data_IF_147553809542
#
_entry.id   IF_147553809542
#
_cell.length_a   1.000
_cell.length_b   1.000
_cell.length_c   1.000
_cell.angle_alpha   90.00
_cell.angle_beta   90.00
_cell.angle_gamma   90.00
#
_symmetry.space_group_name_H-M   'P 1'
#
loop_
_entity.id
_entity.type
_entity.pdbx_description
1 polymer ?
#
# COMPACT_ATOMS: atom_id res chain seq x y z
N UNK A 1 15.66 -10.35 13.18
CA UNK A 1 15.71 -9.37 12.30
C UNK A 1 17.00 -8.93 11.84
N UNK A 2 17.25 -8.63 10.82
CA UNK A 2 18.39 -7.87 10.33
C UNK A 2 19.15 -6.84 11.22
N UNK A 3 19.65 -6.20 11.09
CA UNK A 3 20.56 -5.09 11.71
C UNK A 3 19.90 -4.03 10.88
N UNK A 4 20.25 -3.84 9.99
CA UNK A 4 19.53 -2.64 9.46
C UNK A 4 17.90 -2.05 9.64
N UNK A 5 17.22 -3.35 9.49
CA UNK A 5 15.74 -2.80 9.95
C UNK A 5 15.49 -2.78 11.24
N UNK A 6 16.45 -3.25 12.34
CA UNK A 6 16.47 -2.76 13.34
C UNK A 6 16.91 -1.41 13.97
N UNK A 7 17.45 -0.66 13.28
CA UNK A 7 18.34 0.35 13.32
C UNK A 7 17.06 1.90 13.01
N UNK A 8 16.26 1.00 11.59
CA UNK A 8 15.32 1.90 11.16
C UNK A 8 14.55 1.89 11.73
N UNK A 9 13.57 0.80 12.46
CA UNK A 9 12.62 0.85 13.59
C UNK A 9 13.03 1.67 14.88
N UNK A 10 14.31 1.76 15.50
CA UNK A 10 14.65 2.68 16.08
C UNK A 10 14.90 3.77 15.67
N UNK A 11 14.74 4.68 14.60
CA UNK A 11 14.90 5.63 14.38
C UNK A 11 13.12 6.25 14.10
N UNK A 12 12.74 5.24 13.45
CA UNK A 12 11.35 5.40 13.73
C UNK A 12 10.01 5.57 14.64
N UNK A 13 10.69 4.55 15.41
CA UNK A 13 9.74 4.57 16.92
C UNK A 13 9.11 6.09 18.16
N UNK A 14 10.32 6.76 18.32
CA UNK A 14 10.27 8.24 18.71
C UNK A 14 8.89 9.12 17.82
N UNK A 15 8.85 9.01 16.69
CA UNK A 15 7.44 9.69 15.90
C UNK A 15 6.33 8.74 15.92
N UNK A 16 6.24 7.99 16.83
CA UNK A 16 5.29 7.05 17.05
C UNK A 16 4.59 6.86 18.34
N UNK A 17 5.41 7.66 19.34
CA UNK A 17 4.60 7.42 20.39
C UNK A 17 3.50 8.10 20.62
N UNK A 18 3.29 9.13 20.38
CA UNK A 18 1.77 9.63 20.17
C UNK A 18 0.91 9.27 19.55
N UNK A 19 -0.31 8.59 20.44
CA UNK A 19 -1.55 7.61 19.49
C UNK A 19 -2.66 8.15 19.91
N UNK A 20 -3.69 8.12 19.32
CA UNK A 20 -4.85 8.74 19.80
C UNK A 20 -5.70 8.09 18.43
N UNK A 21 -7.16 7.88 18.79
CA UNK A 21 -8.39 7.48 17.98
C UNK A 21 -8.40 8.48 17.19
N UNK A 22 -8.72 10.04 17.83
CA UNK A 22 -8.54 11.68 16.85
C UNK A 22 -7.18 11.44 16.60
N UNK A 23 -6.80 10.78 14.91
CA UNK A 23 -5.95 10.78 13.92
C UNK A 23 -6.06 11.20 12.63
N UNK A 24 -7.25 11.58 12.21
CA UNK A 24 -7.78 11.83 11.07
C UNK A 24 -6.60 13.24 10.54
N UNK A 25 -5.73 13.11 10.66
CA UNK A 25 -5.03 14.66 10.09
C UNK A 25 -4.25 14.32 8.77
N UNK A 26 -3.50 15.70 8.23
CA UNK A 26 -3.23 15.28 7.57
C UNK A 26 -2.12 17.21 7.21
N UNK A 27 -1.02 16.75 6.75
CA UNK A 27 -0.06 17.64 6.49
C UNK A 27 0.27 18.06 5.12
N UNK A 28 0.27 19.71 5.39
CA UNK A 28 0.48 20.32 3.61
C UNK A 28 2.22 20.57 3.64
N UNK A 29 3.43 20.76 2.79
CA UNK A 29 4.03 21.22 2.41
C UNK A 29 4.12 21.74 1.19
N UNK A 30 3.61 23.64 1.58
CA UNK A 30 3.88 24.39 0.02
C UNK A 30 5.25 25.06 -0.01
N UNK A 31 5.88 25.05 -0.75
CA UNK A 31 7.11 25.46 -1.27
C UNK A 31 6.71 27.67 -1.12
N UNK A 32 7.64 28.62 -1.17
CA UNK A 32 7.26 29.54 -0.87
C UNK A 32 7.09 30.38 -2.41
N UNK A 33 6.23 30.50 -2.56
CA UNK A 33 5.37 31.70 -3.79
C UNK A 33 6.14 33.11 -3.71
N UNK A 34 7.24 32.81 -4.57
CA UNK A 34 7.89 34.48 -4.30
C UNK A 34 7.11 35.29 -5.75
N UNK A 35 6.42 35.17 -6.61
CA UNK A 35 5.55 35.78 -7.97
C UNK A 35 4.49 35.61 -7.46
N UNK A 36 3.86 36.97 -7.16
CA UNK A 36 1.82 37.16 -7.74
C UNK A 36 1.99 36.36 -8.98
N UNK A 37 2.01 35.70 -10.14
CA UNK A 37 1.48 34.79 -10.63
C UNK A 37 1.14 33.70 -10.03
N UNK A 38 -0.52 33.71 -9.67
CA UNK A 38 -0.95 32.39 -9.60
C UNK A 38 -0.88 31.05 -10.45
N UNK A 39 0.64 30.32 -10.15
CA UNK A 39 0.94 29.31 -10.76
C UNK A 39 0.57 28.20 -9.76
N UNK A 40 -0.91 27.79 -10.23
CA UNK A 40 -1.23 26.48 -9.36
C UNK A 40 -0.09 25.74 -9.44
N UNK A 41 0.26 24.77 -8.35
CA UNK A 41 1.17 24.14 -8.40
C UNK A 41 0.77 22.31 -8.40
N UNK A 42 1.52 21.55 -8.97
CA UNK A 42 0.68 20.05 -8.73
C UNK A 42 0.55 19.87 -7.63
N UNK A 43 0.01 18.49 -6.96
CA UNK A 43 -0.35 18.15 -5.98
C UNK A 43 0.24 16.53 -5.88
N UNK A 44 0.95 16.18 -4.78
CA UNK A 44 1.56 14.83 -4.53
C UNK A 44 0.64 14.62 -3.36
N UNK A 45 -0.20 13.30 -2.72
CA UNK A 45 -0.72 13.13 -1.79
C UNK A 45 0.50 11.36 -1.48
N UNK A 46 1.42 11.52 -0.64
CA UNK A 46 1.37 10.40 0.30
C UNK A 46 0.72 9.63 0.85
N UNK A 47 0.65 8.44 0.59
CA UNK A 47 0.04 7.19 1.37
C UNK A 47 0.88 6.57 1.71
N UNK A 48 1.39 6.42 3.32
CA UNK A 48 2.34 5.62 4.34
C UNK A 48 2.27 4.17 3.77
N UNK A 49 2.96 3.38 4.20
CA UNK A 49 3.19 2.09 3.91
C UNK A 49 3.55 1.25 5.58
N UNK A 50 4.67 0.10 4.83
CA UNK A 50 4.97 -0.80 6.51
C UNK A 50 4.23 -1.69 6.27
N UNK A 51 2.82 -1.25 7.35
CA UNK A 51 1.69 -2.24 7.39
C UNK A 51 0.82 -1.81 7.32
N UNK A 52 -0.46 -2.45 7.16
CA UNK A 52 -1.82 -2.03 7.75
C UNK A 52 -2.27 -1.80 9.22
N UNK A 53 -0.94 -2.34 9.93
CA UNK A 53 -1.63 -2.21 11.78
C UNK A 53 -1.06 -0.89 12.71
N UNK A 54 0.65 -0.17 11.59
CA UNK A 54 1.39 0.54 11.81
C UNK A 54 2.21 1.39 11.12
N UNK A 55 2.26 2.51 11.86
CA UNK A 55 2.89 3.75 10.80
C UNK A 55 2.44 4.94 10.70
N UNK A 56 2.68 6.14 10.45
CA UNK A 56 1.95 7.06 10.34
C UNK A 56 2.51 8.35 8.69
N UNK A 57 1.96 9.04 8.65
CA UNK A 57 2.29 10.05 7.62
C UNK A 57 3.20 10.98 8.20
N UNK A 58 3.21 11.20 9.66
CA UNK A 58 4.07 12.12 9.61
C UNK A 58 5.28 12.24 9.98
N UNK A 59 6.18 10.93 9.81
CA UNK A 59 7.43 10.96 10.04
C UNK A 59 8.01 11.38 8.24
N UNK A 60 7.04 11.53 8.01
CA UNK A 60 7.51 11.53 6.44
C UNK A 60 7.60 13.42 5.83
N UNK A 61 8.95 14.24 5.97
CA UNK A 61 8.70 15.28 6.25
C UNK A 61 8.65 15.95 4.38
N UNK A 62 7.66 16.08 3.97
CA UNK A 62 7.64 16.66 2.27
C UNK A 62 8.20 17.84 2.17
N UNK A 63 8.93 18.36 3.30
CA UNK A 63 9.30 20.27 2.76
C UNK A 63 10.55 20.55 1.58
N UNK A 64 11.56 19.36 1.97
CA UNK A 64 12.77 19.14 1.18
C UNK A 64 12.16 18.89 -0.84
N UNK A 65 11.08 17.65 -0.57
CA UNK A 65 10.84 17.39 -1.83
C UNK A 65 9.98 18.44 -2.92
N UNK A 66 9.02 19.07 -1.70
CA UNK A 66 8.21 20.12 -2.08
C UNK A 66 9.02 21.45 -2.54
N UNK A 67 10.13 22.02 -2.26
CA UNK A 67 11.04 23.21 -1.98
C UNK A 67 11.53 22.92 -3.41
N UNK A 68 12.40 21.82 -3.79
CA UNK A 68 13.38 21.19 -4.85
C UNK A 68 12.31 20.86 -6.26
N UNK A 69 10.94 20.42 -5.93
CA UNK A 69 10.75 20.22 -7.36
C UNK A 69 9.22 21.26 -7.39
N UNK A 70 9.18 22.33 -7.31
CA UNK A 70 7.85 23.22 -7.15
C UNK A 70 6.82 22.68 -7.41
N UNK A 71 6.36 21.60 -6.31
CA UNK A 71 5.56 21.21 -5.57
C UNK A 71 4.61 21.06 -4.40
N UNK A 72 2.90 20.86 -3.79
CA UNK A 72 2.73 20.69 -2.97
C UNK A 72 2.67 19.12 -2.62
N UNK A 73 3.40 19.01 -1.58
CA UNK A 73 3.32 17.47 -0.95
C UNK A 73 2.37 17.51 0.33
N UNK A 74 1.80 16.40 0.41
CA UNK A 74 0.37 16.26 1.84
C UNK A 74 0.82 14.80 2.00
N UNK A 75 0.99 14.78 3.10
CA UNK A 75 1.08 13.42 3.74
C UNK A 75 -0.29 13.50 4.84
N UNK A 76 -0.98 12.19 4.89
CA UNK A 76 -2.12 12.00 5.10
C UNK A 76 -2.23 11.01 6.78
N UNK A 77 -2.86 10.90 7.41
CA UNK A 77 -3.27 9.71 8.36
C UNK A 77 -4.21 8.96 8.22
N UNK A 78 -4.63 8.02 8.53
CA UNK A 78 -5.59 6.90 7.80
C UNK A 78 -5.86 5.85 9.38
N UNK A 79 -7.01 5.57 9.76
CA UNK A 79 -6.92 4.62 10.52
C UNK A 79 -6.65 2.84 10.56
N UNK A 80 -5.65 2.46 11.16
CA UNK A 80 -5.30 1.34 10.98
C UNK A 80 -5.81 0.39 11.74
N UNK A 81 -4.64 -0.86 11.43
CA UNK A 81 -5.26 -2.57 12.40
C UNK A 81 -6.77 -2.48 12.82
N UNK A 82 -7.15 -2.71 13.62
CA UNK A 82 -8.79 -3.50 13.91
C UNK A 82 -9.54 -1.88 14.02
N UNK A 83 -9.16 -0.58 14.22
CA UNK A 83 -9.83 0.78 14.27
C UNK A 83 -10.21 0.93 12.11
N UNK A 84 -9.42 0.23 11.30
CA UNK A 84 -9.33 0.65 10.51
C UNK A 84 -9.98 -0.07 9.21
N UNK A 85 -9.90 -1.61 9.64
CA UNK A 85 -10.18 -2.44 8.96
C UNK A 85 -10.52 -4.24 9.72
N UNK A 86 -11.23 -3.54 10.66
CA UNK A 86 -12.10 -4.90 11.04
C UNK A 86 -13.36 -5.06 10.17
N UNK A 87 -13.72 -6.30 9.96
CA UNK A 87 -15.00 -6.33 8.80
C UNK A 87 -15.14 -7.93 9.76
N UNK A 88 -16.17 -7.64 9.91
CA UNK A 88 -16.74 -8.91 10.34
C UNK A 88 -18.12 -9.69 9.58
N UNK A 89 -18.33 -9.00 8.40
CA UNK A 89 -19.18 -9.61 7.54
C UNK A 89 -19.32 -10.41 6.91
N UNK A 90 -19.82 -12.01 6.60
CA UNK A 90 -19.72 -13.11 6.27
C UNK A 90 -20.22 -12.98 4.94
N UNK A 91 -20.75 -12.20 4.58
CA UNK A 91 -21.75 -12.99 3.37
C UNK A 91 -21.87 -11.19 2.33
N UNK A 92 -20.45 -10.00 2.12
CA UNK A 92 -20.23 -9.08 0.96
C UNK A 92 -21.16 -9.28 -0.25
N UNK A 93 -21.35 -10.46 -0.44
CA UNK A 93 -21.81 -10.48 -2.10
C UNK A 93 -23.94 -9.99 -1.91
N UNK A 94 -24.01 -10.82 -0.60
CA UNK A 94 -25.85 -10.64 -0.49
C UNK A 94 -25.88 -9.39 0.30
N UNK A 95 -25.38 -8.90 1.15
CA UNK A 95 -25.24 -7.66 1.78
C UNK A 95 -24.11 -6.64 1.98
N UNK A 96 -23.53 -5.97 0.86
CA UNK A 96 -22.68 -5.63 0.85
C UNK A 96 -22.73 -4.02 1.98
N UNK A 97 -21.55 -3.99 2.88
CA UNK A 97 -21.32 -2.83 4.31
C UNK A 97 -19.88 -2.53 4.25
N UNK A 98 -19.51 -1.22 4.62
CA UNK A 98 -18.51 -0.66 4.65
C UNK A 98 -17.90 -1.60 5.55
N UNK A 99 -16.84 -1.74 4.95
CA UNK A 99 -15.56 -2.74 6.36
C UNK A 99 -14.30 -1.93 6.18
N UNK A 100 -14.03 -1.32 4.71
CA UNK A 100 -12.49 -0.64 4.80
C UNK A 100 -12.26 0.79 5.18
N UNK A 101 -12.34 1.17 6.20
CA UNK A 101 -12.70 2.40 7.01
C UNK A 101 -11.55 2.73 6.39
N UNK A 102 -10.33 2.50 6.79
CA UNK A 102 -9.09 2.60 6.72
C UNK A 102 -8.85 3.79 5.12
N UNK A 103 -9.70 2.96 4.28
CA UNK A 103 -9.50 3.32 2.65
C UNK A 103 -10.71 4.40 2.63
N UNK A 104 -11.37 4.15 3.36
CA UNK A 104 -12.62 5.33 3.13
C UNK A 104 -12.15 6.92 3.49
N UNK A 105 -10.94 6.83 4.60
CA UNK A 105 -10.67 7.91 5.09
C UNK A 105 -9.51 8.22 4.01
N UNK A 106 -9.03 7.63 3.33
CA UNK A 106 -8.24 8.00 2.15
C UNK A 106 -8.93 8.92 1.41
N UNK A 107 -10.07 7.89 0.57
CA UNK A 107 -10.87 8.84 0.34
C UNK A 107 -11.46 10.28 0.67
N UNK A 108 -11.79 9.97 1.81
CA UNK A 108 -12.52 11.79 2.63
C UNK A 108 -10.88 12.67 2.39
N UNK A 109 -9.92 12.33 2.89
CA UNK A 109 -8.99 13.01 2.67
C UNK A 109 -8.46 13.40 1.34
N UNK A 110 -8.50 12.79 0.09
CA UNK A 110 -8.80 13.42 -1.01
C UNK A 110 -9.53 13.91 -1.48
N UNK A 111 -11.16 13.94 -1.02
CA UNK A 111 -11.85 14.73 -1.21
C UNK A 111 -11.73 16.30 -0.92
N UNK A 112 -11.05 16.44 0.71
CA UNK A 112 -10.65 17.34 1.49
C UNK A 112 -9.60 17.91 0.17
N UNK A 113 -8.34 17.63 -0.19
CA UNK A 113 -7.67 17.80 -0.95
C UNK A 113 -8.07 18.63 -2.16
N UNK A 114 -8.56 17.94 -2.93
CA UNK A 114 -9.68 18.37 -3.99
C UNK A 114 -10.26 20.07 -3.84
N UNK A 115 -11.24 20.30 -2.42
CA UNK A 115 -11.97 20.95 -2.31
C UNK A 115 -10.92 22.05 -2.10
N UNK A 116 -9.77 22.02 -0.96
CA UNK A 116 -9.05 23.24 -0.39
C UNK A 116 -7.91 23.48 -1.01
N UNK A 117 -7.31 22.21 -1.54
CA UNK A 117 -5.73 22.36 -1.85
C UNK A 117 -5.18 24.47 -3.03
N UNK A 118 -6.72 24.29 -3.71
CA UNK A 118 -6.06 25.75 -4.44
C UNK A 118 -6.20 27.05 -3.23
N UNK A 119 -6.32 26.89 -2.08
CA UNK A 119 -5.85 27.63 -0.68
C UNK A 119 -4.51 27.71 -0.30
N UNK A 120 -4.07 26.62 -0.99
CA UNK A 120 -2.54 26.59 -0.81
C UNK A 120 -1.57 26.78 -2.08
N UNK A 121 -2.41 27.37 -2.98
CA UNK A 121 -1.86 27.15 -4.15
C UNK A 121 -1.18 26.17 -5.26
N UNK A 122 -2.33 24.93 -4.63
CA UNK A 122 -1.96 23.50 -5.13
C UNK A 122 -3.63 23.47 -6.25
N UNK A 123 -3.01 22.88 -7.61
CA UNK A 123 -3.90 22.75 -8.70
C UNK A 123 -4.97 21.71 -8.46
N UNK A 124 -6.21 21.75 -7.81
CA UNK A 124 -6.83 20.08 -7.61
C UNK A 124 -7.39 19.36 -8.87
N UNK A 125 -6.61 19.79 -10.30
CA UNK A 125 -6.96 19.19 -11.34
C UNK A 125 -6.13 18.02 -11.73
N UNK A 126 -4.67 18.44 -10.81
CA UNK A 126 -3.37 17.89 -10.87
C UNK A 126 -3.33 17.55 -9.52
N UNK A 127 -4.01 16.07 -9.33
CA UNK A 127 -3.84 15.45 -7.89
C UNK A 127 -2.48 13.82 -8.52
N UNK A 128 -1.73 13.89 -8.15
CA UNK A 128 -0.42 12.66 -8.26
C UNK A 128 -0.86 11.58 -6.58
N UNK A 129 -0.88 10.58 -6.45
CA UNK A 129 -1.13 9.65 -5.32
C UNK A 129 0.45 8.98 -5.49
N UNK A 130 1.29 9.06 -4.54
CA UNK A 130 2.60 8.04 -3.70
C UNK A 130 2.31 7.53 -3.03
N UNK A 131 2.35 5.71 -3.21
CA UNK A 131 2.31 5.06 -2.29
C UNK A 131 3.24 4.15 -1.91
N UNK A 132 4.17 3.93 -0.55
CA UNK A 132 4.62 2.44 -0.47
C UNK A 132 4.40 1.32 0.18
N UNK A 133 4.99 0.25 -0.01
CA UNK A 133 4.46 -0.73 0.18
C UNK A 133 2.92 -1.00 0.56
N UNK A 134 2.04 -1.27 1.83
CA UNK A 134 0.69 -1.51 2.09
C UNK A 134 -0.19 -0.10 1.86
N UNK A 135 0.66 1.41 1.60
CA UNK A 135 0.31 2.27 0.92
C UNK A 135 0.04 2.19 -0.54
N UNK A 136 1.04 1.84 -1.10
CA UNK A 136 0.98 1.60 -3.01
C UNK A 136 -0.15 0.47 -2.91
N UNK A 137 -0.32 -0.68 -2.34
CA UNK A 137 -1.83 -1.66 -1.66
C UNK A 137 -2.82 -0.91 -2.29
N UNK A 138 -3.05 0.17 -0.95
CA UNK A 138 -4.32 1.13 -0.62
C UNK A 138 -4.20 2.05 -2.33
N UNK A 139 -3.73 2.42 -2.88
CA UNK A 139 -3.47 3.75 -3.91
C UNK A 139 -4.64 2.29 -5.21
N UNK A 140 -3.84 1.44 -5.16
CA UNK A 140 -4.03 0.25 -6.18
C UNK A 140 -6.05 -0.19 -6.25
N UNK A 141 -6.19 -0.15 -4.25
CA UNK A 141 -7.74 -0.30 -4.23
C UNK A 141 -8.29 1.15 -4.66
N UNK A 142 -7.90 2.36 -4.37
CA UNK A 142 -8.49 3.17 -4.53
C UNK A 142 -8.64 3.62 -6.23
N UNK A 143 -7.65 3.34 -7.17
CA UNK A 143 -7.70 2.93 -8.68
C UNK A 143 -8.95 1.44 -9.33
N UNK A 144 -9.33 1.15 -8.80
CA UNK A 144 -10.36 0.09 -9.37
C UNK A 144 -12.31 0.88 -8.46
N UNK A 145 -11.56 1.19 -7.35
CA UNK A 145 -12.49 0.83 -6.37
C UNK A 145 -13.89 2.24 -6.76
N UNK A 146 -15.51 1.64 -6.65
CA UNK A 146 -16.07 2.27 -7.71
C UNK A 146 -16.78 3.68 -6.38
N UNK A 147 -16.30 3.54 -5.45
CA UNK A 147 -16.76 5.18 -4.23
C UNK A 147 -15.66 5.95 -4.89
N UNK A 148 -14.29 5.83 -5.45
CA UNK A 148 -13.82 6.88 -6.05
C UNK A 148 -13.88 7.64 -6.75
N UNK A 149 -14.42 9.53 -6.80
CA UNK A 149 -15.33 9.49 -8.02
C UNK A 149 -14.29 10.19 -9.02
N UNK A 150 -14.55 9.93 -10.44
CA UNK A 150 -13.45 10.21 -11.42
C UNK A 150 -12.89 11.65 -11.48
N UNK A 151 -11.52 11.87 -11.44
CA UNK A 151 -11.37 13.03 -11.52
C UNK A 151 -10.48 13.56 -10.13
N UNK A 152 -10.66 12.53 -9.10
CA UNK A 152 -10.49 12.58 -7.54
C UNK A 152 -8.85 13.00 -7.53
N UNK A 153 -8.30 12.03 -8.36
CA UNK A 153 -6.95 11.92 -9.04
C UNK A 153 -7.12 11.37 -10.14
N UNK A 154 -5.24 11.62 -10.94
CA UNK A 154 -4.95 11.54 -12.08
C UNK A 154 -3.81 10.39 -12.46
N UNK A 155 -3.04 10.54 -11.13
CA UNK A 155 -1.84 9.90 -11.80
C UNK A 155 -1.37 9.23 -10.15
N UNK A 156 -0.75 7.80 -10.50
CA UNK A 156 -0.44 7.08 -9.24
C UNK A 156 1.17 6.65 -9.64
N UNK A 157 1.96 6.94 -8.24
CA UNK A 157 3.47 6.18 -8.53
C UNK A 157 3.44 5.00 -7.20
N UNK A 158 3.47 3.47 -7.71
CA UNK A 158 3.49 2.37 -6.89
C UNK A 158 4.77 2.11 -6.02
N UNK A 159 5.18 2.26 -5.18
CA UNK A 159 6.26 2.14 -4.44
C UNK A 159 6.42 0.64 -3.89
N UNK A 160 7.05 -0.38 -4.66
CA UNK A 160 7.46 -1.69 -3.84
C UNK A 160 6.38 -2.09 -3.16
N UNK A 161 4.77 -2.54 -3.66
CA UNK A 161 3.68 -3.06 -3.28
C UNK A 161 2.84 -3.03 -4.38
N UNK A 162 1.97 -3.44 -4.07
CA UNK A 162 0.35 -4.37 -5.21
C UNK A 162 -0.67 -4.74 -4.21
N UNK A 163 -1.98 -4.54 -5.03
CA UNK A 163 -2.62 -5.05 -4.03
C UNK A 163 -3.09 -6.69 -4.61
N UNK A 164 -2.40 -6.95 -5.53
CA UNK A 164 -2.45 -8.87 -5.78
C UNK A 164 -1.14 -9.24 -4.93
N UNK A 165 -0.29 -8.41 -4.09
CA UNK A 165 0.40 -9.29 -3.42
C UNK A 165 -0.50 -9.96 -1.88
N UNK A 166 -0.04 -11.60 -1.73
CA UNK A 166 -0.64 -11.94 -0.56
C UNK A 166 -1.04 -11.47 0.55
N UNK A 167 -0.25 -10.24 1.01
CA UNK A 167 -0.59 -9.36 2.68
C UNK A 167 -1.42 -8.10 1.99
N UNK A 168 -1.92 -8.27 0.85
CA UNK A 168 -2.68 -7.17 0.32
C UNK A 168 -4.16 -6.87 0.82
N UNK A 169 -4.43 -8.23 0.97
CA UNK A 169 -6.13 -8.51 1.38
C UNK A 169 -5.81 -9.26 2.38
N UNK A 170 -7.16 -9.68 3.33
CA UNK A 170 -7.45 -10.34 3.83
C UNK A 170 -8.31 -11.13 3.54
N UNK A 171 -8.05 -12.69 3.76
CA UNK A 171 -8.26 -13.63 3.06
C UNK A 171 -9.57 -14.31 4.14
N UNK A 172 -9.47 -14.16 5.52
CA UNK A 172 -10.89 -14.91 6.34
C UNK A 172 -10.97 -13.41 7.16
N UNK A 173 -11.35 -12.33 7.18
CA UNK A 173 -11.85 -11.47 7.84
C UNK A 173 -12.56 -11.04 9.03
N UNK A 174 -13.55 -12.05 8.99
CA UNK A 174 -14.53 -12.89 9.67
C UNK A 174 -13.80 -13.77 10.71
N UNK A 175 -13.02 -14.61 10.65
CA UNK A 175 -12.60 -15.34 11.67
C UNK A 175 -11.76 -14.23 12.43
N UNK A 176 -10.88 -13.38 11.79
CA UNK A 176 -10.47 -12.36 13.12
C UNK A 176 -10.98 -11.75 13.91
N UNK A 177 -12.36 -10.95 13.29
CA UNK A 177 -13.35 -10.41 14.15
C UNK A 177 -13.94 -11.43 14.77
N UNK A 178 -14.66 -12.85 14.65
CA UNK A 178 -14.69 -13.37 15.90
C UNK A 178 -13.67 -13.74 17.03
N UNK A 179 -12.48 -13.90 16.69
CA UNK A 179 -11.35 -14.19 17.32
C UNK A 179 -11.08 -13.18 18.84
N UNK A 180 -11.30 -11.56 18.20
CA UNK A 180 -11.67 -10.52 18.62
C UNK A 180 -12.53 -10.58 19.50
N UNK A 181 -14.01 -10.56 18.96
CA UNK A 181 -14.29 -10.75 19.99
C UNK A 181 -14.29 -11.95 21.12
N UNK A 182 -14.36 -13.20 20.59
CA UNK A 182 -14.19 -13.91 21.87
C UNK A 182 -12.91 -13.50 23.31
N UNK A 183 -11.87 -12.73 22.75
CA UNK A 183 -11.11 -12.30 23.93
C UNK A 183 -12.09 -11.10 24.86
N UNK A 184 -12.71 -10.12 23.99
CA UNK A 184 -13.31 -9.61 24.41
C UNK A 184 -14.92 -9.44 25.51
N UNK A 185 -15.30 -10.90 25.45
CA UNK A 185 -16.14 -11.24 25.76
C UNK A 185 -17.32 -11.17 25.01
N UNK A 186 -17.48 -10.28 23.97
CA UNK A 186 -18.64 -10.14 23.22
C UNK A 186 -19.80 -11.49 22.23
N UNK A 187 -20.78 -11.06 22.71
CA UNK A 187 -21.83 -12.20 22.44
C UNK A 187 -21.60 -12.49 20.54
N UNK A 188 -21.45 -13.40 20.46
CA UNK A 188 -21.21 -14.02 18.95
C UNK A 188 -23.43 -14.30 18.58
N UNK A 189 -23.63 -13.60 17.88
CA UNK A 189 -24.77 -13.74 17.34
C UNK A 189 -24.74 -15.32 16.52
N UNK A 190 -26.05 -16.01 16.96
CA UNK A 190 -26.12 -17.51 16.21
C UNK A 190 -26.02 -17.30 14.30
N UNK A 191 -27.04 -15.68 13.95
CA UNK A 191 -27.20 -15.78 12.08
C UNK A 191 -26.09 -14.33 12.42
N UNK A 192 -24.68 -14.46 11.63
CA UNK A 192 -24.23 -13.76 11.46
C UNK A 192 -24.26 -12.98 10.41
N UNK A 193 -25.16 -13.82 9.43
CA UNK A 193 -25.53 -13.30 8.37
C UNK A 193 -26.48 -11.82 8.36
N UNK A 194 -26.91 -11.75 9.34
CA UNK A 194 -27.89 -10.54 9.74
C UNK A 194 -27.38 -9.96 11.01
N UNK A 195 -27.08 -10.93 11.84
CA UNK A 195 -26.55 -9.79 13.08
C UNK A 195 -25.20 -9.67 12.96
N UNK A 196 -24.23 -9.87 12.61
CA UNK A 196 -22.65 -9.37 12.66
C UNK A 196 -22.35 -8.06 13.59
N UNK A 197 -23.08 -6.96 13.08
CA UNK A 197 -23.62 -5.65 13.59
C UNK A 197 -23.24 -5.65 15.12
N UNK A 198 -23.70 -6.67 15.69
CA UNK A 198 -23.46 -6.78 17.36
C UNK A 198 -22.54 -7.14 17.59
N UNK A 199 -21.71 -8.09 16.73
CA UNK A 199 -19.57 -7.97 17.51
C UNK A 199 -19.49 -6.79 17.36
N UNK A 200 -19.43 -6.10 16.06
CA UNK A 200 -19.05 -4.37 15.99
C UNK A 200 -19.61 -3.32 17.13
N UNK A 201 -20.94 -3.61 17.36
CA UNK A 201 -21.31 -2.29 18.39
C UNK A 201 -20.54 -3.00 19.86
N UNK A 202 -20.63 -3.79 20.53
CA UNK A 202 -19.78 -4.68 21.46
C UNK A 202 -18.59 -3.94 21.70
N UNK A 203 -17.39 -4.64 20.33
CA UNK A 203 -16.29 -3.81 20.15
C UNK A 203 -16.10 -2.33 20.23
N UNK A 204 -17.03 -1.64 20.15
CA UNK A 204 -16.69 0.13 20.11
C UNK A 204 -17.08 0.40 21.51
N UNK A 205 -17.32 -0.18 22.47
CA UNK A 205 -17.82 -0.15 24.16
C UNK A 205 -16.43 -0.32 24.75
N UNK A 206 -15.52 -1.28 23.63
CA UNK A 206 -14.01 -1.48 24.54
C UNK A 206 -13.04 -0.80 24.60
N UNK A 207 -11.85 -0.08 25.33
CA UNK A 207 -10.99 0.52 25.46
C UNK A 207 -10.13 0.19 24.03
N UNK A 208 -9.06 1.26 23.71
CA UNK A 208 -8.57 1.38 22.83
C UNK A 208 -7.13 0.63 23.26
N UNK A 209 -6.59 0.82 24.28
CA UNK A 209 -5.76 0.04 24.93
C UNK A 209 -5.91 -1.25 25.26
N UNK A 210 -7.36 -2.09 25.25
CA UNK A 210 -7.59 -3.45 25.05
C UNK A 210 -7.15 -4.09 23.88
N UNK A 211 -8.62 -3.14 23.32
CA UNK A 211 -8.36 -3.79 21.66
C UNK A 211 -6.86 -3.71 21.28
N UNK A 212 -5.83 -3.06 21.34
CA UNK A 212 -4.04 -3.15 21.16
C UNK A 212 -3.65 -4.01 21.78
N UNK A 213 -4.25 -4.46 22.88
CA UNK A 213 -2.82 -4.83 23.22
C UNK A 213 -3.12 -6.93 22.97
N UNK A 214 -3.84 -6.98 22.18
CA UNK A 214 -3.82 -8.39 21.67
C UNK A 214 -2.63 -8.71 20.69
N UNK A 215 -2.23 -10.11 20.88
CA UNK A 215 -1.63 -9.89 19.51
C UNK A 215 -2.30 -11.18 18.58
N UNK A 216 -2.61 -10.58 17.90
CA UNK A 216 -3.59 -11.78 17.20
C UNK A 216 -2.11 -12.30 15.11
N UNK A 217 -1.79 -12.82 15.61
CA UNK A 217 -0.70 -13.11 14.70
C UNK A 217 -1.37 -13.72 13.15
N UNK A 218 -1.36 -13.36 12.22
CA UNK A 218 -1.96 -13.90 10.52
C UNK A 218 -0.42 -15.07 10.83
N UNK A 219 -1.22 -15.93 9.37
CA UNK A 219 0.01 -16.74 9.32
C UNK A 219 0.70 -16.26 8.61
N UNK A 220 2.10 -17.00 7.97
CA UNK A 220 3.23 -15.92 7.68
C UNK A 220 2.92 -15.41 5.96
N UNK A 221 3.09 -14.62 5.54
CA UNK A 221 2.94 -13.66 4.30
C UNK A 221 1.98 -13.55 3.97
N UNK A 222 0.51 -13.53 4.86
CA UNK A 222 -0.66 -13.03 4.88
C UNK A 222 -0.35 -12.07 5.71
N UNK A 223 -1.85 -10.84 5.81
CA UNK A 223 -2.05 -10.00 6.56
C UNK A 223 -3.44 -10.58 7.77
N UNK A 224 -3.46 -9.31 8.87
CA UNK A 224 -4.43 -10.35 10.01
C UNK A 224 -5.87 -9.01 9.35
N UNK A 225 -5.69 -7.66 10.07
CA UNK A 225 -6.45 -6.58 9.40
C UNK A 225 -5.49 -5.17 8.65
N UNK A 226 -6.98 -5.86 7.52
CA UNK A 226 -6.21 -5.03 6.23
C UNK A 226 -7.38 -4.86 5.49
N UNK A 227 -7.22 -4.26 3.55
CA UNK A 227 -8.42 -4.38 2.92
C UNK A 227 -9.13 -5.68 3.28
N UNK A 228 -10.08 -5.66 2.76
CA UNK A 228 -10.88 -7.11 2.57
C UNK A 228 -12.40 -6.47 1.63
N UNK A 229 -12.74 -7.56 0.98
CA UNK A 229 -14.10 -7.58 0.37
C UNK A 229 -15.30 -7.05 0.62
N UNK A 230 -15.39 -6.23 0.85
CA UNK A 230 -16.97 -5.54 1.41
C UNK A 230 -18.11 -5.35 0.87
N UNK A 231 -18.06 -5.34 -0.67
CA UNK A 231 -18.87 -5.00 -1.67
C UNK A 231 -19.23 -3.63 -1.83
N UNK A 232 -18.31 -2.85 -1.12
CA UNK A 232 -18.87 -1.20 -0.98
C UNK A 232 -17.40 -0.76 -1.65
N UNK A 233 -16.51 -0.72 -0.97
CA UNK A 233 -15.23 -0.43 -1.47
C UNK A 233 -14.72 -0.93 -2.56
N UNK A 234 -14.25 -2.33 -2.05
CA UNK A 234 -13.58 -3.19 -2.85
C UNK A 234 -14.89 -4.48 -3.28
N UNK A 235 -14.96 -4.46 -4.39
CA UNK A 235 -15.75 -5.50 -5.39
C UNK A 235 -15.37 -6.52 -5.10
N UNK A 236 -16.74 -7.76 -4.85
CA UNK A 236 -16.32 -9.08 -5.06
C UNK A 236 -15.71 -10.21 -6.38
N UNK A 237 -15.47 -9.24 -7.33
CA UNK A 237 -15.00 -9.40 -8.60
C UNK A 237 -14.00 -8.42 -8.57
N UNK A 238 -13.01 -8.02 -8.10
CA UNK A 238 -11.93 -6.80 -8.25
C UNK A 238 -10.95 -7.38 -8.66
N UNK A 239 -10.54 -8.74 -8.98
CA UNK A 239 -9.70 -9.51 -9.62
C UNK A 239 -9.58 -8.86 -11.45
N UNK A 240 -10.74 -9.36 -11.70
CA UNK A 240 -11.04 -8.45 -12.89
C UNK A 240 -11.22 -7.37 -13.10
N UNK A 241 -11.14 -6.63 -12.57
CA UNK A 241 -11.22 -5.20 -13.05
C UNK A 241 -9.53 -4.57 -12.89
N UNK A 242 -8.95 -5.63 -11.80
CA UNK A 242 -6.99 -5.39 -12.12
C UNK A 242 -6.86 -5.48 -13.18
N UNK A 243 -7.15 -6.91 -13.82
CA UNK A 243 -6.72 -7.26 -14.91
C UNK A 243 -6.88 -6.48 -16.36
N UNK A 244 -8.10 -6.08 -16.10
CA UNK A 244 -8.62 -5.21 -17.24
C UNK A 244 -8.06 -3.56 -17.12
N UNK A 245 -7.36 -2.68 -15.87
CA UNK A 245 -6.62 -1.97 -15.75
C UNK A 245 -5.37 -2.18 -16.47
N UNK A 246 -4.46 -3.23 -16.18
CA UNK A 246 -3.63 -3.57 -16.36
C UNK A 246 -3.19 -4.14 -18.07
N UNK A 247 -4.07 -4.87 -18.29
CA UNK A 247 -4.14 -5.41 -20.07
C UNK A 247 -4.88 -4.33 -20.91
N UNK A 248 -4.75 -3.34 -20.94
CA UNK A 248 -4.96 -2.23 -21.22
C UNK A 248 -4.16 -1.10 -22.01
N UNK A 249 -2.95 -1.85 -21.16
CA UNK A 249 -1.87 -0.93 -21.40
C UNK A 249 -1.31 -1.59 -22.70
N UNK A 250 0.09 -0.67 -23.52
CA UNK A 250 1.10 -1.53 -24.28
C UNK A 250 2.35 -1.86 -23.65
N UNK A 251 2.15 -2.36 -22.57
CA UNK A 251 3.32 -3.23 -21.47
C UNK A 251 3.68 -4.42 -22.59
N UNK A 252 4.72 -4.80 -22.91
CA UNK A 252 5.67 -5.53 -23.98
C UNK A 252 5.45 -6.88 -22.56
N UNK A 253 4.21 -7.74 -22.96
CA UNK A 253 3.80 -8.78 -22.35
C UNK A 253 4.79 -9.50 -21.44
N UNK A 254 5.13 -9.78 -20.55
CA UNK A 254 6.29 -10.97 -20.00
C UNK A 254 5.30 -11.95 -19.96
N UNK A 255 5.74 -12.75 -21.50
CA UNK A 255 5.96 -14.20 -21.10
C UNK A 255 4.32 -14.56 -20.76
N UNK A 256 4.02 -16.12 -21.33
CA UNK A 256 2.63 -16.68 -21.59
C UNK A 256 1.45 -16.75 -20.03
N UNK A 257 1.10 -16.59 -19.28
CA UNK A 257 0.09 -16.40 -18.47
C UNK A 257 -1.24 -17.82 -19.24
N UNK A 258 -0.56 -18.41 -19.36
CA UNK A 258 -1.82 -19.94 -19.77
C UNK A 258 -2.86 -20.16 -18.65
N UNK A 259 -3.79 -19.22 -18.75
CA UNK A 259 -5.14 -19.57 -18.78
C UNK A 259 -5.81 -20.20 -19.08
N UNK A 260 -5.90 -22.00 -19.01
CA UNK A 260 -6.84 -22.62 -20.13
C UNK A 260 -8.57 -22.01 -19.97
N UNK A 261 -8.62 -21.80 -21.20
CA UNK A 261 -10.10 -22.09 -21.73
C UNK A 261 -11.49 -22.40 -20.79
N UNK A 262 -11.50 -21.05 -21.09
CA UNK A 262 -13.01 -20.58 -21.10
C UNK A 262 -13.64 -19.93 -22.39
N UNK A 263 -14.56 -20.11 -23.14
CA UNK A 263 -14.86 -19.97 -24.52
C UNK A 263 -15.50 -18.43 -24.98
N UNK A 264 -14.48 -17.70 -25.11
CA UNK A 264 -14.44 -16.01 -25.48
C UNK A 264 -14.50 -16.23 -26.91
N UNK A 265 -15.29 -16.44 -27.73
CA UNK A 265 -15.76 -16.18 -29.23
C UNK A 265 -15.71 -14.70 -28.98
N UNK A 266 -14.96 -13.82 -29.22
CA UNK A 266 -15.52 -12.24 -29.63
C UNK A 266 -14.94 -12.22 -30.90
N UNK A 267 -15.89 -11.93 -31.62
CA UNK A 267 -16.25 -11.82 -33.44
C UNK A 267 -15.61 -9.94 -33.53
N UNK A 268 -14.57 -10.09 -34.18
CA UNK A 268 -13.84 -9.08 -34.84
C UNK A 268 -15.22 -8.17 -35.51
N UNK A 269 -15.63 -7.15 -35.13
CA UNK A 269 -16.52 -6.45 -35.63
C UNK A 269 -16.19 -4.89 -35.63
N UNK A 270 -15.54 -4.02 -36.54
CA UNK A 270 -15.04 -3.26 -36.91
C UNK A 270 -16.58 -2.20 -36.81
N UNK A 271 -15.90 -0.99 -35.44
CA UNK A 271 -17.06 0.12 -35.37
C UNK A 271 -17.37 0.20 -33.86
N UNK A 272 -16.96 0.89 -33.32
CA UNK A 272 -17.16 0.85 -31.70
C UNK A 272 -16.18 2.29 -30.81
N UNK A 273 -16.22 3.16 -30.32
CA UNK A 273 -15.34 3.52 -29.89
C UNK A 273 -14.56 3.14 -28.87
N UNK A 274 -13.34 3.35 -29.36
CA UNK A 274 -12.27 2.93 -27.79
C UNK A 274 -12.88 3.96 -26.05
N UNK A 275 -13.37 2.84 -25.68
CA UNK A 275 -14.09 3.53 -24.70
C UNK A 275 -12.92 3.49 -23.46
N UNK A 276 -12.00 2.81 -23.02
CA UNK A 276 -10.76 2.25 -21.81
C UNK A 276 -9.47 2.86 -23.11
N UNK A 277 -8.95 4.40 -22.36
CA UNK A 277 -7.63 4.31 -21.90
C UNK A 277 -7.46 4.33 -20.83
N UNK A 278 -6.01 3.58 -20.85
CA UNK A 278 -5.81 3.48 -19.20
C UNK A 278 -6.23 4.82 -18.54
N UNK A 279 -6.84 4.74 -16.90
CA UNK A 279 -7.57 5.76 -16.57
C UNK A 279 -6.86 7.02 -15.77
N UNK A 280 -5.74 6.13 -15.51
CA UNK A 280 -4.40 7.03 -14.47
C UNK A 280 -3.46 6.65 -15.60
N UNK A 281 -2.13 7.82 -15.81
CA UNK A 281 -1.01 6.87 -15.67
C UNK A 281 -0.08 6.68 -14.64
N UNK A 282 0.83 5.79 -14.38
CA UNK A 282 1.44 5.03 -13.93
C UNK A 282 2.98 4.73 -13.97
N UNK A 283 3.22 5.23 -12.72
CA UNK A 283 5.28 4.71 -12.57
C UNK A 283 5.48 3.90 -11.20
N UNK A 284 6.05 2.55 -11.28
CA UNK A 284 6.34 2.14 -10.53
C UNK A 284 8.09 1.88 -10.14
N UNK A 285 8.07 2.08 -8.70
CA UNK A 285 9.16 2.08 -8.23
C UNK A 285 9.05 0.89 -7.59
N UNK A 286 10.37 -0.46 -7.93
CA UNK A 286 10.54 -1.60 -6.88
C UNK A 286 12.24 -1.97 -6.96
N UNK A 287 12.13 -2.33 -5.51
CA UNK A 287 13.66 -2.86 -5.12
C UNK A 287 14.16 -4.20 -5.52
N UNK A 288 15.28 -4.76 -5.30
CA UNK A 288 16.23 -5.51 -5.71
C UNK A 288 16.25 -6.38 -4.14
N UNK A 289 15.63 -6.44 -3.58
CA UNK A 289 15.81 -7.20 -2.04
C UNK A 289 14.62 -6.81 -0.78
N UNK A 290 13.25 -6.70 -1.45
CA UNK A 290 12.32 -6.37 -0.97
C UNK A 290 11.49 -7.39 0.29
N UNK A 291 11.84 -8.71 0.14
CA UNK A 291 11.46 -9.45 1.37
C UNK A 291 12.89 -9.77 2.62
N UNK A 292 14.06 -9.18 2.66
CA UNK A 292 15.14 -9.13 3.28
C UNK A 292 14.81 -9.23 5.01
N UNK A 293 13.64 -8.24 4.86
CA UNK A 293 13.65 -8.22 6.49
C UNK A 293 12.84 -9.07 7.21
N UNK A 294 12.34 -10.06 6.54
CA UNK A 294 11.70 -11.35 6.96
C UNK A 294 12.93 -12.38 7.19
N UNK A 295 13.98 -11.98 6.83
CA UNK A 295 15.28 -13.65 7.29
C UNK A 295 15.75 -13.10 8.66
N UNK A 296 16.34 -13.72 9.41
CA UNK A 296 17.84 -13.29 10.66
C UNK A 296 18.80 -12.65 10.20
N UNK A 297 19.06 -11.82 10.89
CA UNK A 297 20.62 -11.27 10.62
C UNK A 297 21.97 -12.99 10.16
N UNK A 298 21.62 -14.09 11.13
CA UNK A 298 22.16 -15.13 10.63
C UNK A 298 21.99 -15.84 8.83
N UNK A 299 20.60 -15.90 9.06
CA UNK A 299 20.33 -15.94 7.29
C UNK A 299 20.86 -14.85 6.29
N UNK A 300 20.75 -13.72 6.79
CA UNK A 300 21.40 -13.30 5.44
C UNK A 300 23.07 -13.38 5.54
N UNK A 301 23.63 -13.29 6.97
CA UNK A 301 25.48 -13.27 6.47
C UNK A 301 26.02 -14.88 6.19
N UNK A 302 25.09 -15.70 6.72
CA UNK A 302 25.64 -17.39 6.39
C UNK A 302 24.95 -18.04 5.30
N UNK A 303 23.31 -17.17 4.89
CA UNK A 303 23.08 -17.92 3.78
C UNK A 303 21.76 -18.52 4.14
N UNK A 304 20.82 -19.47 3.58
CA UNK A 304 19.66 -20.41 3.90
C UNK A 304 19.76 -21.45 3.38
N UNK A 305 20.05 -22.90 4.73
CA UNK A 305 19.35 -23.72 4.70
C UNK A 305 18.67 -24.61 3.62
N UNK A 306 18.88 -25.47 2.68
CA UNK A 306 17.93 -25.45 1.92
C UNK A 306 16.67 -25.84 2.32
N UNK A 307 16.93 -27.12 3.11
CA UNK A 307 15.55 -27.56 3.56
C UNK A 307 14.44 -26.11 4.69
N UNK A 308 15.11 -24.78 5.16
CA UNK A 308 14.67 -23.62 5.44
C UNK A 308 14.17 -23.02 4.49
N UNK A 309 14.87 -23.12 3.03
CA UNK A 309 14.35 -22.22 1.58
C UNK A 309 13.21 -22.67 1.49
N UNK A 310 13.23 -24.63 1.21
CA UNK A 310 12.24 -25.22 0.80
C UNK A 310 11.35 -25.04 1.31
N UNK A 311 10.70 -25.07 3.11
CA UNK A 311 9.47 -25.03 3.82
C UNK A 311 8.96 -23.57 3.48
N UNK A 312 9.86 -22.31 3.66
CA UNK A 312 9.37 -21.23 3.24
C UNK A 312 8.92 -20.90 2.38
N UNK A 313 8.93 -21.69 0.59
CA UNK A 313 8.60 -21.51 -0.51
C UNK A 313 7.34 -22.30 -0.45
N UNK A 314 6.99 -23.20 0.17
CA UNK A 314 6.08 -24.33 0.34
C UNK A 314 5.06 -23.49 0.92
N UNK A 315 5.60 -22.80 2.46
CA UNK A 315 4.61 -21.75 2.98
C UNK A 315 3.82 -20.87 2.30
N UNK A 316 4.90 -20.14 1.50
CA UNK A 316 4.07 -18.90 1.03
C UNK A 316 3.32 -19.35 -0.55
N UNK A 317 3.80 -20.43 -1.19
CA UNK A 317 2.81 -20.89 -2.26
C UNK A 317 1.61 -21.61 -1.72
N UNK A 318 1.83 -22.78 -0.35
CA UNK A 318 0.32 -22.83 0.18
C UNK A 318 -0.52 -21.51 0.00
N UNK A 319 0.03 -20.58 0.58
CA UNK A 319 -0.83 -19.78 1.28
C UNK A 319 -0.96 -18.60 0.45
N UNK A 320 -0.53 -18.69 -0.92
CA UNK A 320 -0.68 -17.85 -2.21
C UNK A 320 -1.26 -18.29 -3.22
N UNK A 321 -1.29 -19.29 -3.36
CA UNK A 321 -1.88 -19.91 -4.41
C UNK A 321 -2.91 -20.94 -4.40
N UNK A 322 -3.91 -21.40 -4.70
CA UNK A 322 -4.88 -22.38 -5.34
C UNK A 322 -4.59 -23.53 -5.66
N UNK A 323 -4.43 -23.34 -7.30
CA UNK A 323 -3.72 -24.36 -7.54
C UNK A 323 -2.29 -24.75 -8.16
N UNK A 324 -2.09 -25.47 -8.82
CA UNK A 324 -0.71 -26.02 -9.24
C UNK A 324 0.24 -25.53 -8.48
N UNK A 325 0.25 -26.00 -7.05
CA UNK A 325 1.23 -25.56 -6.02
C UNK A 325 2.50 -26.54 -6.15
N UNK A 326 2.57 -27.38 -6.78
CA UNK A 326 3.82 -28.39 -6.94
C UNK A 326 4.46 -27.45 -7.96
N UNK A 327 4.09 -27.28 -9.58
CA UNK A 327 4.30 -26.69 -10.52
C UNK A 327 5.31 -25.06 -9.95
N UNK A 328 4.40 -24.57 -9.10
CA UNK A 328 4.50 -23.23 -8.89
C UNK A 328 5.70 -22.76 -8.21
N UNK A 329 6.15 -24.26 -6.82
CA UNK A 329 7.10 -24.33 -6.27
C UNK A 329 8.37 -24.63 -6.76
N UNK A 330 8.33 -25.37 -8.18
CA UNK A 330 9.22 -26.09 -8.31
C UNK A 330 10.11 -24.78 -9.65
N UNK A 331 8.89 -24.17 -9.97
CA UNK A 331 9.42 -23.09 -11.08
C UNK A 331 10.06 -21.91 -10.08
N UNK A 332 9.40 -21.31 -8.97
CA UNK A 332 10.25 -20.24 -8.03
C UNK A 332 11.55 -20.73 -7.31
N UNK A 333 11.70 -22.27 -7.26
CA UNK A 333 12.87 -22.84 -6.90
C UNK A 333 13.89 -22.69 -7.76
N UNK A 334 14.02 -22.78 -9.53
CA UNK A 334 14.49 -22.84 -10.46
C UNK A 334 14.63 -21.79 -10.95
N UNK A 335 14.08 -20.86 -11.27
CA UNK A 335 13.57 -20.05 -11.90
C UNK A 335 14.27 -18.61 -11.05
N UNK A 336 13.90 -18.66 -10.14
CA UNK A 336 14.23 -16.93 -9.41
C UNK A 336 15.19 -16.25 -8.84
N UNK A 337 16.28 -17.41 -8.34
CA UNK A 337 17.11 -16.85 -7.47
C UNK A 337 18.33 -17.98 -7.23
N UNK A 338 19.86 -17.33 -7.06
CA UNK A 338 20.96 -18.07 -6.82
C UNK A 338 21.14 -17.68 -5.51
N UNK A 339 20.17 -18.90 -4.53
CA UNK A 339 19.89 -18.79 -2.96
C UNK A 339 21.55 -19.33 -2.49
N UNK A 340 22.80 -19.25 -3.22
CA UNK A 340 23.73 -19.63 -2.31
C UNK A 340 24.59 -18.46 -2.38
N UNK A 341 24.30 -17.22 -2.96
CA UNK A 341 25.11 -16.12 -2.77
C UNK A 341 23.61 -15.06 -2.11
N UNK A 342 24.06 -14.91 -1.10
CA UNK A 342 22.86 -13.58 -0.71
C UNK A 342 23.32 -12.24 -1.26
N UNK A 343 23.04 -12.04 -2.77
CA UNK A 343 23.39 -10.19 -3.11
C UNK A 343 22.77 -9.30 -2.11
N UNK A 344 23.75 -8.54 -1.58
CA UNK A 344 23.45 -7.26 -0.80
C UNK A 344 22.70 -6.07 -1.64
N UNK A 345 21.43 -6.10 -2.22
CA UNK A 345 20.39 -5.52 -3.09
C UNK A 345 20.31 -4.55 -1.94
N UNK A 346 19.35 -3.08 -2.85
CA UNK A 346 18.67 -2.30 -2.15
C UNK A 346 17.37 -3.45 -1.55
N UNK A 347 17.09 -2.69 0.08
CA UNK A 347 15.82 -3.45 0.35
C UNK A 347 14.36 -2.48 0.65
N UNK A 348 13.19 -2.96 1.05
CA UNK A 348 12.19 -2.34 0.95
C UNK A 348 12.29 -1.21 1.85
N UNK A 349 11.98 -0.30 1.16
CA UNK A 349 11.71 0.98 2.00
C UNK A 349 13.16 1.80 2.05
N UNK A 350 14.02 1.73 1.36
CA UNK A 350 15.21 2.36 1.22
C UNK A 350 15.44 3.19 -0.06
N UNK A 351 14.36 2.99 -0.46
CA UNK A 351 14.11 4.19 -1.46
C UNK A 351 13.61 5.60 -0.93
N UNK A 352 13.12 4.96 0.20
CA UNK A 352 12.06 6.28 0.27
C UNK A 352 12.97 7.63 0.98
N UNK A 353 14.45 7.46 1.52
CA UNK A 353 15.02 9.06 1.70
C UNK A 353 15.26 9.88 0.88
N UNK A 354 15.97 8.47 -0.37
CA UNK A 354 15.94 9.49 -1.88
C UNK A 354 14.89 10.10 -2.46
N UNK A 355 13.44 9.03 -2.64
CA UNK A 355 12.59 10.11 -3.09
C UNK A 355 12.03 11.00 -2.01
N UNK A 356 12.50 11.44 -0.65
CA UNK A 356 12.02 12.81 0.44
C UNK A 356 12.89 13.62 0.13
N UNK A 357 14.49 13.29 -0.31
CA UNK A 357 15.30 14.16 -0.37
C UNK A 357 16.18 14.62 0.72
N UNK A 358 16.50 13.71 1.31
CA UNK A 358 16.73 13.37 2.89
C UNK A 358 18.56 13.09 2.40
N UNK A 359 18.93 12.89 1.38
CA UNK A 359 20.67 13.19 0.98
C UNK A 359 21.20 14.35 0.61
N UNK A 360 20.17 15.75 -0.09
CA UNK A 360 20.17 16.82 -0.40
C UNK A 360 20.68 17.52 1.05
N UNK A 361 20.14 17.52 2.09
CA UNK A 361 20.13 17.95 3.50
C UNK A 361 20.50 17.01 4.61
N UNK A 362 21.60 16.35 4.12
CA UNK A 362 22.32 14.98 5.04
C UNK A 362 21.24 14.46 6.26
N UNK A 363 20.31 14.15 5.55
CA UNK A 363 19.19 13.82 6.60
C UNK A 363 17.83 14.37 7.53
N UNK A 364 17.27 14.05 7.39
CA UNK A 364 16.09 14.21 8.31
C UNK A 364 14.67 13.39 8.77
N UNK A 365 13.87 13.88 10.11
CA UNK A 365 13.58 12.98 10.15
C UNK A 365 13.69 11.14 10.65
N UNK A 366 13.15 10.14 10.49
CA UNK A 366 13.75 8.71 10.44
C UNK A 366 14.54 8.13 9.62
N UNK A 367 15.22 9.23 8.38
CA UNK A 367 15.76 8.76 7.80
C UNK A 367 17.75 8.93 7.89
N UNK A 368 18.19 7.90 7.54
CA UNK A 368 19.50 7.85 8.22
C UNK A 368 20.58 9.30 7.81
N UNK A 369 21.37 9.25 8.19
CA UNK A 369 22.68 10.33 7.78
C UNK A 369 23.71 10.00 7.02
N UNK A 370 24.98 11.00 6.66
CA UNK A 370 26.23 10.64 5.89
C UNK A 370 25.70 9.82 5.19
N UNK A 371 24.94 10.83 3.87
CA UNK A 371 25.32 10.35 2.58
C UNK A 371 26.48 11.22 1.77
N UNK A 372 27.02 10.09 1.07
CA UNK A 372 27.74 10.48 -0.02
C UNK A 372 27.57 11.09 -1.17
N UNK A 373 28.26 11.80 -1.97
CA UNK A 373 28.39 12.49 -3.31
C UNK A 373 27.29 12.43 -4.13
N UNK A 374 27.58 10.41 -4.23
CA UNK A 374 26.83 10.03 -5.00
C UNK A 374 25.45 9.83 -4.96
N UNK A 375 25.63 9.52 -3.98
CA UNK A 375 23.73 9.33 -3.44
C UNK A 375 22.93 10.63 -2.92
N UNK A 376 23.76 12.19 -2.91
CA UNK A 376 23.61 13.23 -3.48
C UNK A 376 22.65 13.42 -4.67
N UNK A 377 23.70 12.76 -6.01
CA UNK A 377 23.15 13.04 -7.11
C UNK A 377 21.97 12.21 -7.76
N UNK A 378 22.03 11.00 -7.18
CA UNK A 378 21.07 9.64 -7.10
C UNK A 378 19.55 10.56 -6.46
N UNK A 379 19.71 10.97 -5.40
CA UNK A 379 17.98 11.57 -4.96
C UNK A 379 18.05 12.83 -6.17
N UNK A 380 18.78 13.74 -6.25
CA UNK A 380 18.27 15.03 -7.37
C UNK A 380 17.69 14.43 -8.36
N UNK A 381 18.21 13.34 -9.58
CA UNK A 381 17.45 12.56 -10.22
C UNK A 381 16.41 12.05 -9.87
N UNK A 382 16.19 11.11 -8.45
CA UNK A 382 15.19 10.80 -8.51
C UNK A 382 13.96 11.54 -8.12
N UNK A 383 14.47 12.91 -7.78
CA UNK A 383 13.49 14.04 -7.21
C UNK A 383 13.21 14.63 -8.74
N UNK A 384 13.51 14.70 -9.80
CA UNK A 384 13.51 15.08 -10.80
C UNK A 384 12.37 14.19 -11.65
N UNK A 385 12.71 12.94 -11.40
CA UNK A 385 12.31 12.16 -12.23
C UNK A 385 10.22 12.30 -11.98
N UNK A 386 10.55 12.22 -9.99
CA UNK A 386 9.40 12.19 -9.63
C UNK A 386 8.33 13.18 -9.87
N UNK A 387 9.09 14.49 -9.94
CA UNK A 387 8.20 16.08 -10.01
C UNK A 387 8.50 16.17 -11.72
N UNK A 388 8.47 15.37 -12.67
CA UNK A 388 8.22 15.44 -13.76
C UNK A 388 6.74 14.90 -14.03
N UNK A 389 7.04 13.23 -13.79
CA UNK A 389 5.86 12.63 -13.77
C UNK A 389 4.60 13.30 -12.77
N UNK A 390 5.01 13.96 -11.82
CA UNK A 390 3.53 14.40 -11.67
C UNK A 390 3.40 15.95 -12.11
N UNK A 391 4.14 16.67 -12.88
CA UNK A 391 3.72 17.67 -13.49
C UNK A 391 2.92 17.53 -14.52
N UNK A 392 2.75 16.47 -15.12
CA UNK A 392 3.12 15.60 -17.13
C UNK A 392 2.73 14.56 -17.13
N UNK A 393 2.82 13.37 -16.24
CA UNK A 393 3.09 12.05 -16.58
C UNK A 393 4.31 11.71 -17.52
#
# INVERSE_FOLDING_TARGET
MPKGRLEYLKRLMPYLKNQSEDCLYLNIFAPLQMDESKLTLPVLVYIHGESYSWSSGNPYDGAVLASYTDLIVVTLNFRLGVLGFLNANPAPHLKARVANYGLMDQIAALHWVQQNIALFGGDPTNITLMGHGSGAACINFLMISPTVMPGLFHRAILLSGSALSSWAIVDDPVYYSLKLAKHMNCTIPEDMTKDHEVIVDCLREVSIEELLSIDISPPNFLTDFGPSIDGVVIKTDFGKDFLTLYSTGDFPSFGPLNIMNQNFHTKRSDSGRRLFQNKYDLMFGVVTCEALWKFSAHDIQNGIEPDKRDRMLRTYVRNSYTYHLSEIFYTIVNEYTDWERTRTGAVHGEELPYIFGAPLVDGFGHFPQNYTKSEVALSESILFYIANFVKTG
#
